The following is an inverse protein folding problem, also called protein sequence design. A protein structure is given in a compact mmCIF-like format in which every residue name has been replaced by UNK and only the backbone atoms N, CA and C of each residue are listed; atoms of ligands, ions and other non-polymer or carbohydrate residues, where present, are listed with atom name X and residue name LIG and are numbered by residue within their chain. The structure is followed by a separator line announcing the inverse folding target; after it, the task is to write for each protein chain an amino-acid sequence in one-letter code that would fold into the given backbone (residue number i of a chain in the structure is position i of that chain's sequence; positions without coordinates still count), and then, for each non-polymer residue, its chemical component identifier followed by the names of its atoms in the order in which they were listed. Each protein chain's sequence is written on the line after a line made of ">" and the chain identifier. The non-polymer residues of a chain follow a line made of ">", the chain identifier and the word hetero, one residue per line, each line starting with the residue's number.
data_IF_212751577677
#
_entry.id   IF_212751577677
#
_cell.length_a   1.000
_cell.length_b   1.000
_cell.length_c   1.000
_cell.angle_alpha   90.00
_cell.angle_beta   90.00
_cell.angle_gamma   90.00
#
_symmetry.space_group_name_H-M   'P 1'
#
loop_
_entity.id
_entity.type
_entity.pdbx_description
1 polymer ?
#
# COMPACT_ATOMS: atom_id res chain seq x y z
N UNK A 1 -4.14 -22.60 -12.82
CA UNK A 1 -4.45 -21.00 -12.68
C UNK A 1 -3.49 -20.12 -11.95
N UNK A 2 -2.19 -19.28 -12.17
CA UNK A 2 -1.36 -18.76 -11.59
C UNK A 2 -1.12 -17.44 -12.22
N UNK A 3 -0.95 -17.29 -13.52
CA UNK A 3 -0.35 -16.27 -13.85
C UNK A 3 -0.62 -15.17 -14.13
N UNK A 4 -2.36 -15.71 -15.20
CA UNK A 4 -3.32 -14.11 -15.04
C UNK A 4 -3.62 -13.87 -13.89
N UNK A 5 -3.87 -14.17 -12.49
CA UNK A 5 -4.07 -13.46 -11.31
C UNK A 5 -2.91 -12.48 -10.75
N UNK A 6 -1.64 -13.16 -10.88
CA UNK A 6 -0.79 -12.14 -10.56
C UNK A 6 -0.17 -11.23 -11.37
N UNK A 7 -0.33 -11.04 -13.08
CA UNK A 7 -0.53 -10.21 -14.46
C UNK A 7 -1.72 -9.00 -13.57
N UNK A 8 -3.05 -9.43 -13.11
CA UNK A 8 -4.00 -8.52 -13.13
C UNK A 8 -3.62 -8.09 -11.78
N UNK A 9 -3.21 -8.54 -10.61
CA UNK A 9 -2.64 -8.03 -9.52
C UNK A 9 -1.47 -6.95 -9.26
N UNK A 10 -0.90 -6.98 -10.29
CA UNK A 10 0.24 -6.33 -10.61
C UNK A 10 -0.42 -5.03 -11.21
N UNK A 11 -1.20 -5.01 -12.57
CA UNK A 11 -2.12 -3.76 -12.86
C UNK A 11 -2.40 -3.46 -11.82
N UNK A 12 -3.25 -3.73 -10.72
CA UNK A 12 -3.98 -3.20 -9.65
C UNK A 12 -3.12 -2.34 -9.05
N UNK A 13 -1.68 -2.99 -8.66
CA UNK A 13 -0.50 -1.93 -7.98
C UNK A 13 -0.13 -1.20 -8.08
N UNK A 14 0.22 -1.11 -9.63
CA UNK A 14 0.29 0.01 -10.42
C UNK A 14 -0.76 1.13 -10.49
N UNK A 15 -1.81 1.00 -10.52
CA UNK A 15 -3.50 1.63 -10.37
C UNK A 15 -3.40 2.72 -9.30
N UNK A 16 -3.08 1.26 -8.02
CA UNK A 16 -3.09 2.33 -6.90
C UNK A 16 -2.12 3.38 -6.48
N UNK A 17 -0.77 3.15 -7.01
CA UNK A 17 0.59 3.97 -6.66
C UNK A 17 0.33 5.04 -7.75
N UNK A 18 -0.63 4.94 -8.44
CA UNK A 18 -0.67 6.78 -9.97
C UNK A 18 -1.67 7.15 -8.59
N UNK A 19 -3.02 6.18 -8.16
CA UNK A 19 -3.67 7.46 -7.53
C UNK A 19 -2.97 7.65 -6.28
N UNK A 20 -2.06 7.16 -5.37
CA UNK A 20 -1.62 7.35 -4.03
C UNK A 20 -0.60 8.83 -4.53
N UNK A 21 0.39 8.73 -5.65
CA UNK A 21 0.94 9.70 -6.32
C UNK A 21 -0.05 11.06 -6.60
N UNK A 22 -0.82 11.07 -6.92
CA UNK A 22 -2.04 11.97 -7.63
C UNK A 22 -2.74 12.34 -6.45
N UNK A 23 -2.41 11.88 -5.16
CA UNK A 23 -3.32 12.43 -3.96
C UNK A 23 -2.48 12.69 -2.87
N UNK A 24 -0.96 12.73 -3.23
CA UNK A 24 0.30 13.00 -2.54
C UNK A 24 0.48 14.55 -3.34
N UNK A 25 0.04 14.81 -4.86
CA UNK A 25 0.43 16.08 -5.53
C UNK A 25 -0.77 17.32 -5.23
N UNK A 26 -2.14 16.29 -4.94
CA UNK A 26 -3.24 17.10 -4.32
C UNK A 26 -2.63 17.96 -3.34
N UNK A 27 -2.71 17.08 -1.86
CA UNK A 27 -1.92 17.20 -0.91
C UNK A 27 -0.73 18.83 -0.79
N UNK A 28 -0.09 18.23 -1.64
CA UNK A 28 1.50 18.82 -1.82
C UNK A 28 0.98 20.33 -2.06
N UNK A 29 0.11 20.68 -3.23
CA UNK A 29 -0.33 21.99 -4.15
C UNK A 29 -1.59 22.42 -2.52
N UNK A 30 -2.45 21.89 -2.30
CA UNK A 30 -3.48 22.55 -0.56
C UNK A 30 -2.08 23.01 0.23
N UNK A 31 -1.12 22.13 1.05
CA UNK A 31 0.08 22.69 1.54
C UNK A 31 0.47 23.61 0.92
N UNK A 32 0.85 23.83 -0.36
CA UNK A 32 1.64 25.12 -0.77
C UNK A 32 0.93 26.37 -1.05
N UNK A 33 -0.49 26.50 -1.18
CA UNK A 33 -1.03 27.35 -1.39
C UNK A 33 -1.30 27.91 0.37
N UNK A 34 -0.94 26.91 1.29
CA UNK A 34 -1.18 27.43 2.75
C UNK A 34 0.28 27.45 3.60
N UNK A 35 1.09 28.39 2.83
CA UNK A 35 2.23 28.73 3.45
C UNK A 35 3.28 27.11 4.39
N UNK A 36 3.05 26.10 3.00
CA UNK A 36 3.68 24.94 3.21
C UNK A 36 2.79 23.92 4.65
N UNK A 37 2.02 24.76 5.42
CA UNK A 37 1.37 23.99 6.62
C UNK A 37 0.32 23.98 6.95
N UNK A 38 0.03 22.97 8.06
CA UNK A 38 -1.76 23.34 7.86
C UNK A 38 -1.93 24.12 9.31
N UNK A 39 -1.44 25.20 9.53
CA UNK A 39 -1.34 25.71 10.61
C UNK A 39 -2.16 27.04 10.22
N UNK A 40 -1.82 27.43 8.86
CA UNK A 40 -2.66 28.76 8.19
C UNK A 40 -3.72 28.68 7.57
N UNK A 41 -4.01 27.09 7.38
CA UNK A 41 -5.16 26.89 6.62
C UNK A 41 -6.78 26.95 7.05
N UNK A 42 -7.18 27.36 6.53
CA UNK A 42 -8.91 27.83 6.69
C UNK A 42 -9.34 26.25 7.56
N UNK A 43 -10.87 26.58 7.69
CA UNK A 43 -11.35 24.99 8.53
C UNK A 43 -11.91 23.97 7.33
N UNK A 44 -12.17 24.90 5.81
CA UNK A 44 -12.72 24.35 4.80
C UNK A 44 -10.76 23.54 4.30
N UNK A 45 -10.27 24.02 3.86
CA UNK A 45 -8.96 23.60 4.00
C UNK A 45 -8.29 22.41 4.45
N UNK A 46 -8.21 22.43 5.77
CA UNK A 46 -8.33 21.60 6.68
C UNK A 46 -8.69 20.69 6.68
N UNK A 47 -10.62 20.44 6.32
CA UNK A 47 -11.37 19.55 6.15
C UNK A 47 -11.07 19.09 4.82
N UNK A 48 -10.77 19.46 3.77
CA UNK A 48 -9.89 18.89 2.56
C UNK A 48 -8.90 18.23 3.31
N UNK A 49 -8.01 18.67 3.54
CA UNK A 49 -6.34 18.52 3.50
C UNK A 49 -6.52 16.52 4.29
N UNK A 50 -7.57 16.71 5.69
CA UNK A 50 -7.72 15.27 5.81
C UNK A 50 -8.59 14.82 5.28
N UNK A 51 -9.67 14.82 4.42
CA UNK A 51 -9.89 13.90 3.62
C UNK A 51 -8.79 13.59 2.66
N UNK A 52 -8.06 14.58 1.95
CA UNK A 52 -7.23 13.58 0.97
C UNK A 52 -6.05 12.83 2.17
N UNK A 53 -5.58 12.74 3.08
CA UNK A 53 -4.47 12.46 3.91
C UNK A 53 -5.21 11.04 4.20
N UNK A 54 -6.42 10.99 4.80
CA UNK A 54 -7.53 9.37 4.88
C UNK A 54 -6.89 8.52 3.86
N UNK A 55 -7.72 9.47 3.00
CA UNK A 55 -7.84 8.67 1.23
C UNK A 55 -6.26 8.09 1.00
N UNK A 56 -5.40 9.12 0.91
CA UNK A 56 -4.02 8.56 0.64
C UNK A 56 -3.47 7.23 1.54
N UNK A 57 -3.84 7.33 2.99
CA UNK A 57 -3.73 6.33 3.49
C UNK A 57 -4.25 4.80 3.87
N UNK A 58 -5.31 5.04 3.27
CA UNK A 58 -6.25 4.39 3.01
C UNK A 58 -5.48 3.10 1.67
N UNK A 59 -5.46 3.91 0.52
CA UNK A 59 -5.02 3.18 -0.61
C UNK A 59 -3.24 2.70 -0.22
N UNK A 60 -2.77 3.70 0.27
CA UNK A 60 -0.97 2.90 0.89
C UNK A 60 -1.30 1.57 1.74
N UNK A 61 -2.01 1.46 2.43
CA UNK A 61 -2.24 0.13 2.98
C UNK A 61 -2.90 -1.18 2.38
N UNK A 62 -3.11 -0.31 1.20
CA UNK A 62 -3.92 -1.00 0.18
C UNK A 62 -2.75 -1.80 -0.82
N UNK A 63 -1.78 -1.02 -1.31
CA UNK A 63 -0.69 -1.15 -1.72
C UNK A 63 -0.15 -1.85 -0.76
N UNK A 64 0.42 -1.83 0.63
CA UNK A 64 0.89 -2.76 1.16
C UNK A 64 0.62 -4.99 1.16
N UNK A 65 -1.12 -4.27 2.00
CA UNK A 65 -1.29 -5.83 1.34
C UNK A 65 -1.13 -6.46 0.47
N UNK A 66 -1.22 -5.54 -1.04
CA UNK A 66 -1.02 -6.31 -2.54
C UNK A 66 0.50 -6.65 -2.52
N UNK A 67 0.89 -5.38 -1.98
CA UNK A 67 2.70 -6.22 -2.31
C UNK A 67 3.04 -7.05 -1.48
N UNK A 68 2.58 -7.34 -0.13
CA UNK A 68 3.02 -8.75 0.95
C UNK A 68 2.33 -9.83 0.04
N UNK A 69 1.08 -9.55 -0.73
CA UNK A 69 0.36 -11.34 -1.37
C UNK A 69 1.09 -11.00 -2.78
N UNK A 70 1.78 -10.57 -3.50
CA UNK A 70 2.62 -10.61 -4.54
C UNK A 70 4.10 -10.78 -4.44
N UNK A 71 4.51 -10.41 -3.08
CA UNK A 71 6.15 -10.89 -3.45
C UNK A 71 6.27 -11.35 -1.79
N UNK A 72 5.34 -11.43 -0.87
CA UNK A 72 6.04 -11.99 0.46
C UNK A 72 5.09 -13.70 0.59
N UNK A 73 4.25 -13.67 0.34
CA UNK A 73 3.60 -15.21 0.20
C UNK A 73 4.36 -16.49 -0.69
N UNK A 74 5.40 -16.24 -1.55
CA UNK A 74 6.06 -16.98 -2.64
C UNK A 74 7.78 -17.49 -1.45
N UNK A 75 7.53 -17.06 -0.49
CA UNK A 75 8.92 -17.13 0.28
C UNK A 75 8.48 -18.36 1.19
N UNK A 76 7.60 -18.53 1.38
CA UNK A 76 6.93 -19.33 2.67
C UNK A 76 7.18 -21.43 1.80
N UNK A 77 7.75 -21.55 1.08
CA UNK A 77 8.51 -23.13 0.95
C UNK A 77 10.15 -23.11 1.25
N UNK A 78 10.19 -22.40 2.52
CA UNK A 78 11.45 -23.20 3.64
C UNK A 78 11.03 -24.07 4.30
N UNK A 79 10.79 -25.08 3.87
CA UNK A 79 11.47 -26.55 4.87
C UNK A 79 11.29 -27.24 5.96
N UNK A 80 10.12 -27.59 6.14
CA UNK A 80 9.84 -28.39 7.63
C UNK A 80 9.42 -30.01 6.80
N UNK A 81 10.53 -30.72 6.39
CA UNK A 81 10.04 -32.00 6.05
C UNK A 81 10.20 -32.56 7.70
N UNK A 82 9.10 -33.61 7.30
CA UNK A 82 9.35 -34.06 9.12
C UNK A 82 10.48 -35.22 9.20
N UNK A 83 11.16 -35.15 9.63
CA UNK A 83 12.61 -36.33 9.66
C UNK A 83 12.30 -36.75 11.01
N UNK A 84 11.17 -37.71 11.52
CA UNK A 84 10.75 -38.64 11.85
C UNK A 84 11.42 -39.59 12.10
N UNK A 85 13.02 -39.24 12.21
CA UNK A 85 13.67 -40.81 11.95
C UNK A 85 13.96 -41.20 13.52
N UNK A 86 13.59 -41.53 14.52
CA UNK A 86 13.63 -41.98 15.34
C UNK A 86 13.95 -43.73 15.15
N UNK A 87 15.25 -44.78 14.94
CA UNK A 87 15.33 -45.53 14.86
C UNK A 87 15.58 -46.20 16.46
N UNK A 88 14.29 -46.97 16.94
CA UNK A 88 14.25 -48.27 17.73
C UNK A 88 15.64 -48.65 17.89
N UNK A 89 16.45 -48.58 18.88
CA UNK A 89 16.63 -49.42 20.36
C UNK A 89 17.24 -48.49 20.71
#
# INVERSE_FOLDING_TARGET
>A
MGEDNSREQVLRLRALHIVYSGLADEIATLLHANNGGTKDMSEEDYAKYRGLARKRDDIADEIRLLEYTLFEEDDTDTGEQPNDSRPNV
#
